data_IF_594882760950
#
_entry.id   IF_594882760950
#
_cell.length_a   1.000
_cell.length_b   1.000
_cell.length_c   1.000
_cell.angle_alpha   90.00
_cell.angle_beta   90.00
_cell.angle_gamma   90.00
#
_symmetry.space_group_name_H-M   'P 1'
#
loop_
_entity.id
_entity.type
_entity.pdbx_description
1 polymer ?
#
# COMPACT_ATOMS: atom_id res chain seq x y z
N UNK A 1 27.65 25.12 -15.55
CA UNK A 1 26.51 24.97 -14.78
C UNK A 1 25.73 25.71 -15.38
N UNK A 2 25.64 27.05 -14.91
CA UNK A 2 24.17 27.55 -15.01
C UNK A 2 23.91 27.53 -16.55
N UNK A 3 25.30 28.07 -17.41
CA UNK A 3 24.70 27.86 -18.80
C UNK A 3 23.66 26.87 -19.47
N UNK A 4 24.08 25.61 -18.27
CA UNK A 4 22.68 24.49 -19.26
C UNK A 4 21.60 24.29 -18.33
N UNK A 5 21.52 25.24 -17.22
CA UNK A 5 20.10 25.08 -16.74
C UNK A 5 19.24 26.30 -17.46
N UNK A 6 19.69 27.31 -18.21
CA UNK A 6 19.72 28.11 -18.78
C UNK A 6 19.63 27.91 -19.96
N UNK A 7 19.77 27.38 -21.05
CA UNK A 7 19.58 26.82 -21.71
C UNK A 7 18.56 25.31 -21.78
N UNK A 8 18.15 24.76 -20.80
CA UNK A 8 17.24 24.41 -20.41
C UNK A 8 15.55 24.12 -20.23
N UNK A 9 15.40 26.02 -19.99
CA UNK A 9 14.97 26.42 -19.92
C UNK A 9 13.83 27.86 -20.49
N UNK A 10 15.06 28.07 -21.49
CA UNK A 10 14.96 29.20 -22.52
C UNK A 10 15.56 28.85 -23.69
N UNK A 11 15.58 27.66 -24.28
CA UNK A 11 15.71 27.05 -25.58
C UNK A 11 14.36 26.61 -26.04
N UNK A 12 13.96 26.29 -26.99
CA UNK A 12 13.01 26.01 -27.94
C UNK A 12 13.21 24.41 -28.09
N UNK A 13 14.84 24.02 -28.31
CA UNK A 13 15.10 22.99 -28.43
C UNK A 13 15.01 21.40 -27.31
N UNK A 14 14.78 22.45 -26.01
CA UNK A 14 14.57 21.51 -24.70
C UNK A 14 13.14 20.51 -24.52
N UNK A 15 13.44 19.40 -24.63
CA UNK A 15 12.18 18.90 -24.77
C UNK A 15 11.89 18.73 -22.99
N UNK A 16 12.74 19.13 -21.84
CA UNK A 16 12.07 18.91 -20.48
C UNK A 16 13.11 20.15 -19.81
N UNK A 17 11.44 20.61 -19.14
CA UNK A 17 12.19 21.72 -17.92
C UNK A 17 12.96 21.01 -16.76
N UNK A 18 13.62 21.99 -15.91
CA UNK A 18 14.28 21.61 -14.63
C UNK A 18 13.39 21.08 -13.93
N UNK A 19 11.91 21.81 -13.82
CA UNK A 19 10.75 21.20 -12.85
C UNK A 19 10.85 19.38 -12.92
N UNK A 20 10.83 19.46 -14.46
CA UNK A 20 10.80 17.63 -14.83
C UNK A 20 12.06 16.92 -14.55
N UNK A 21 13.15 17.52 -14.50
CA UNK A 21 14.17 17.10 -14.19
C UNK A 21 14.40 16.65 -12.72
N UNK A 22 13.87 18.01 -11.73
CA UNK A 22 13.56 17.46 -10.34
C UNK A 22 12.88 17.11 -10.12
N UNK A 23 11.56 16.70 -10.71
CA UNK A 23 10.28 15.31 -10.32
C UNK A 23 10.61 14.53 -10.73
N UNK A 24 11.71 13.90 -11.39
CA UNK A 24 12.23 12.79 -11.93
C UNK A 24 13.55 12.43 -10.66
N UNK A 25 13.83 13.38 -10.17
CA UNK A 25 14.93 13.21 -9.03
C UNK A 25 14.20 12.52 -7.81
N UNK A 26 13.43 13.49 -7.64
CA UNK A 26 12.42 13.52 -5.84
C UNK A 26 11.72 12.44 -6.48
N UNK A 27 11.19 11.84 -7.09
CA UNK A 27 9.75 11.57 -7.44
C UNK A 27 8.87 11.88 -6.60
N UNK A 28 7.60 10.92 -7.29
CA UNK A 28 6.25 11.38 -6.44
C UNK A 28 6.00 10.53 -4.71
N UNK A 29 6.36 11.59 -3.99
CA UNK A 29 6.61 10.93 -2.70
C UNK A 29 4.64 10.10 -2.39
N UNK A 30 3.51 10.45 -3.17
CA UNK A 30 2.25 9.89 -3.30
C UNK A 30 2.44 8.31 -3.77
N UNK A 31 3.33 8.22 -5.15
CA UNK A 31 3.58 7.31 -5.67
C UNK A 31 4.41 6.40 -4.41
N UNK A 32 5.27 6.67 -3.99
CA UNK A 32 6.15 5.55 -2.99
C UNK A 32 5.10 5.47 -1.81
N UNK A 33 4.59 6.14 -1.07
CA UNK A 33 3.39 5.49 -0.06
C UNK A 33 2.43 4.75 -0.31
N UNK A 34 1.76 5.27 -2.03
CA UNK A 34 1.23 3.65 -2.38
C UNK A 34 1.65 2.85 -2.60
N UNK A 35 2.61 2.50 -3.39
CA UNK A 35 4.12 1.39 -3.43
C UNK A 35 3.90 0.51 -1.79
N UNK A 36 4.36 1.00 -1.16
CA UNK A 36 4.68 0.44 0.21
C UNK A 36 3.27 0.15 0.91
N UNK A 37 2.19 0.51 0.16
CA UNK A 37 0.85 0.43 1.24
C UNK A 37 0.54 -1.18 0.57
N UNK A 38 0.43 -0.70 -1.04
CA UNK A 38 0.36 -1.88 -1.84
C UNK A 38 1.05 -3.47 -1.27
N UNK A 39 2.68 -2.92 -1.31
CA UNK A 39 2.95 -4.26 -0.52
C UNK A 39 2.96 -4.81 0.67
N UNK A 40 2.53 -3.71 1.75
CA UNK A 40 1.72 -4.36 2.74
C UNK A 40 0.89 -4.72 2.88
N UNK A 41 -0.04 -4.49 1.73
CA UNK A 41 -1.98 -5.56 1.60
C UNK A 41 -1.27 -6.87 0.99
N UNK A 42 -0.41 -6.96 0.51
CA UNK A 42 0.09 -8.39 -0.56
C UNK A 42 0.43 -9.03 0.93
N UNK A 43 1.48 -8.29 1.63
CA UNK A 43 2.04 -9.13 2.67
C UNK A 43 0.48 -10.17 3.71
N UNK A 44 -0.15 -9.27 4.30
CA UNK A 44 -1.22 -9.14 4.97
C UNK A 44 -1.91 -10.23 4.58
N UNK A 45 -2.63 -10.29 3.37
CA UNK A 45 -3.49 -10.87 2.32
C UNK A 45 -2.71 -12.55 2.38
N UNK A 46 -1.33 -12.71 1.80
CA UNK A 46 -0.41 -14.03 2.13
C UNK A 46 -0.59 -14.24 3.24
N UNK A 47 -0.38 -13.67 4.48
CA UNK A 47 -0.45 -14.00 5.84
C UNK A 47 -1.42 -14.61 6.27
N UNK A 48 -2.84 -14.01 6.10
CA UNK A 48 -4.46 -14.63 6.67
C UNK A 48 -4.58 -15.83 5.55
N UNK A 49 -4.62 -15.44 4.71
CA UNK A 49 -3.84 -17.07 3.49
C UNK A 49 -3.35 -17.98 3.80
N UNK A 50 -2.33 -18.04 4.17
CA UNK A 50 -1.39 -19.12 4.84
C UNK A 50 -1.73 -19.64 6.42
N UNK A 51 -2.30 -18.51 6.50
CA UNK A 51 -2.96 -19.16 8.14
C UNK A 51 -4.14 -20.58 7.94
N UNK A 52 -3.71 -21.79 8.64
CA UNK A 52 -4.61 -22.46 8.72
C UNK A 52 -5.88 -22.72 9.93
N UNK A 53 -6.86 -21.43 10.03
CA UNK A 53 -7.54 -21.88 10.36
C UNK A 53 -7.85 -22.64 11.33
N UNK A 54 -7.69 -22.72 12.55
CA UNK A 54 -8.14 -24.16 13.25
C UNK A 54 -9.18 -24.24 13.32
N UNK A 55 -10.09 -24.69 12.71
CA UNK A 55 -11.50 -24.97 12.71
C UNK A 55 -12.32 -25.88 13.96
N UNK A 56 -11.20 -26.20 14.28
CA UNK A 56 -11.40 -28.22 15.31
C UNK A 56 -11.68 -27.42 16.79
N UNK A 57 -11.31 -25.79 16.90
CA UNK A 57 -11.43 -25.14 18.02
C UNK A 57 -13.32 -24.42 18.01
N UNK A 58 -13.85 -24.69 16.79
CA UNK A 58 -15.16 -23.95 16.83
C UNK A 58 -16.19 -24.74 17.18
N UNK A 59 -16.74 -24.25 18.11
CA UNK A 59 -18.18 -24.94 18.75
C UNK A 59 -19.03 -25.43 17.35
N UNK A 60 -19.11 -26.87 17.77
CA UNK A 60 -20.25 -27.45 16.57
C UNK A 60 -21.69 -26.53 16.84
N UNK A 61 -21.85 -26.55 15.49
CA UNK A 61 -23.44 -25.66 15.59
C UNK A 61 -24.05 -25.66 16.71
N UNK A 62 -24.79 -26.82 16.83
CA UNK A 62 -25.71 -27.82 17.96
C UNK A 62 -25.10 -27.13 19.45
N UNK A 63 -23.77 -26.81 19.57
CA UNK A 63 -23.40 -25.97 20.94
C UNK A 63 -23.25 -24.54 21.13
N UNK A 64 -23.66 -23.50 19.93
CA UNK A 64 -23.56 -22.14 20.11
C UNK A 64 -24.82 -21.46 20.58
N UNK A 65 -25.75 -22.17 20.83
CA UNK A 65 -27.30 -21.56 21.33
C UNK A 65 -27.64 -21.92 22.64
N UNK A 66 -26.51 -22.08 23.69
CA UNK A 66 -27.03 -22.40 25.00
C UNK A 66 -27.07 -20.92 26.08
N UNK A 67 -28.06 -20.17 25.46
CA UNK A 67 -27.84 -18.90 26.63
C UNK A 67 -29.31 -19.36 27.71
N UNK A 68 -28.52 -19.46 28.26
CA UNK A 68 -29.49 -19.28 30.05
C UNK A 68 -31.12 -19.09 29.92
N UNK A 69 -31.41 -20.07 30.37
CA UNK A 69 -33.07 -19.93 31.50
C UNK A 69 -33.41 -21.15 31.80
N UNK A 70 -32.20 -20.78 33.09
CA UNK A 70 -33.21 -21.89 34.10
C UNK A 70 -32.25 -21.21 35.72
N UNK A 71 -33.12 -19.86 35.36
CA UNK A 71 -33.84 -19.03 37.24
C UNK A 71 -34.07 -19.93 37.39
N UNK A 72 -34.38 -21.11 38.49
CA UNK A 72 -34.99 -21.62 39.60
C UNK A 72 -34.52 -21.71 41.19
#
# INVERSE_FOLDING_TARGET
MAEIFNYIENHDDSQFTLKDLRDVLTGDPEEERLRIVEAAATIIREDIRSSAVETKCYPPPSKMLIKENQEK
#
